data_IF_534695794303
#
_entry.id   IF_534695794303
#
_cell.length_a   1.000
_cell.length_b   1.000
_cell.length_c   1.000
_cell.angle_alpha   90.00
_cell.angle_beta   90.00
_cell.angle_gamma   90.00
#
_symmetry.space_group_name_H-M   'P 1'
#
loop_
_entity.id
_entity.type
_entity.pdbx_description
1 polymer ?
#
# COMPACT_ATOMS: atom_id res chain seq x y z
N UNK A 1 -12.47 -22.36 -6.58
CA UNK A 1 -12.50 -21.65 -5.36
C UNK A 1 -11.15 -20.58 -5.27
N UNK A 2 -11.55 -19.32 -4.51
CA UNK A 2 -10.61 -18.46 -4.72
C UNK A 2 -10.56 -18.42 -2.86
N UNK A 3 -8.97 -17.60 -2.96
CA UNK A 3 -8.87 -17.21 -1.25
C UNK A 3 -8.87 -15.63 -1.26
N UNK A 4 -9.45 -14.89 -0.68
CA UNK A 4 -9.40 -13.63 -0.26
C UNK A 4 -8.20 -13.60 0.84
N UNK A 5 -7.43 -13.05 0.59
CA UNK A 5 -6.76 -12.39 1.73
C UNK A 5 -6.88 -10.87 1.97
N UNK A 6 -7.42 -10.34 3.28
CA UNK A 6 -7.72 -9.38 3.78
C UNK A 6 -7.04 -9.24 5.12
N UNK A 7 -5.58 -8.53 5.27
CA UNK A 7 -4.72 -8.59 6.65
C UNK A 7 -5.69 -7.31 7.31
N UNK A 8 -6.10 -6.22 7.18
CA UNK A 8 -6.55 -5.29 7.73
C UNK A 8 -7.87 -5.17 7.68
N UNK A 9 -8.52 -6.56 7.76
CA UNK A 9 -10.74 -6.45 7.91
C UNK A 9 -9.94 -8.31 8.57
N UNK A 10 -11.49 -8.54 9.63
CA UNK A 10 -11.54 -9.45 10.03
C UNK A 10 -12.84 -10.53 9.05
N UNK A 11 -12.49 -11.40 9.06
CA UNK A 11 -13.26 -12.39 8.22
C UNK A 11 -15.33 -12.29 8.26
N UNK A 12 -15.91 -12.14 9.38
CA UNK A 12 -17.01 -11.67 9.51
C UNK A 12 -17.46 -9.78 8.86
N UNK A 13 -16.18 -9.13 9.02
CA UNK A 13 -16.91 -8.31 8.21
C UNK A 13 -16.43 -7.95 6.67
N UNK A 14 -15.85 -8.82 6.35
CA UNK A 14 -15.58 -8.98 4.60
C UNK A 14 -16.76 -9.96 4.27
N UNK A 15 -16.93 -11.07 5.18
CA UNK A 15 -17.97 -12.16 4.42
C UNK A 15 -19.05 -10.83 4.14
N UNK A 16 -19.66 -10.14 5.34
CA UNK A 16 -21.15 -9.12 5.57
C UNK A 16 -20.99 -8.34 4.43
N UNK A 17 -19.50 -7.91 4.23
CA UNK A 17 -19.60 -6.46 2.95
C UNK A 17 -19.79 -7.58 1.46
N UNK A 18 -18.71 -8.81 1.51
CA UNK A 18 -19.34 -9.64 0.01
C UNK A 18 -20.40 -9.57 0.03
N UNK A 19 -20.98 -10.67 0.94
CA UNK A 19 -22.65 -11.62 1.01
C UNK A 19 -23.73 -10.30 0.33
N UNK A 20 -23.49 -9.26 1.27
CA UNK A 20 -24.33 -7.69 0.55
C UNK A 20 -23.95 -7.16 -0.92
N UNK A 21 -23.13 -7.64 -1.43
CA UNK A 21 -22.84 -7.49 -2.55
C UNK A 21 -22.75 -8.26 -3.83
N UNK A 22 -23.72 -9.56 -3.12
CA UNK A 22 -23.55 -10.67 -3.96
C UNK A 22 -25.27 -10.82 -4.54
N UNK A 23 -25.39 -10.49 -5.65
CA UNK A 23 -26.74 -10.34 -6.80
C UNK A 23 -26.73 -11.53 -7.79
N UNK A 24 -27.68 -12.41 -7.13
CA UNK A 24 -28.34 -13.42 -8.32
C UNK A 24 -26.79 -14.42 -8.60
N UNK A 25 -26.29 -14.63 -7.75
CA UNK A 25 -24.74 -15.67 -8.02
C UNK A 25 -25.16 -16.89 -7.23
N UNK A 26 -24.46 -18.02 -7.59
CA UNK A 26 -24.45 -18.81 -6.33
C UNK A 26 -22.74 -18.77 -5.98
N UNK A 27 -22.39 -18.13 -5.00
CA UNK A 27 -21.17 -18.02 -3.93
C UNK A 27 -21.38 -18.51 -3.15
N UNK A 28 -20.63 -19.14 -2.20
CA UNK A 28 -20.49 -19.30 -0.73
C UNK A 28 -19.17 -18.67 -0.23
N UNK A 29 -18.72 -17.46 0.94
CA UNK A 29 -18.18 -17.27 1.63
C UNK A 29 -17.67 -18.00 2.94
N UNK A 30 -16.83 -18.89 2.95
CA UNK A 30 -16.16 -19.18 4.00
C UNK A 30 -15.40 -18.96 4.57
N UNK A 31 -15.30 -18.81 6.45
CA UNK A 31 -13.74 -18.13 6.84
C UNK A 31 -13.08 -19.33 7.17
N UNK A 32 -11.91 -19.39 6.43
CA UNK A 32 -10.80 -20.38 6.45
C UNK A 32 -9.49 -19.75 7.59
N UNK A 33 -9.70 -18.38 7.90
CA UNK A 33 -8.70 -18.14 8.32
C UNK A 33 -7.75 -18.45 9.72
N UNK A 34 -8.61 -19.95 10.34
CA UNK A 34 -8.29 -20.60 11.66
C UNK A 34 -7.25 -21.98 11.14
N UNK A 35 -7.59 -21.91 9.92
CA UNK A 35 -6.32 -23.19 8.74
C UNK A 35 -4.99 -22.54 8.58
N UNK A 36 -4.64 -21.34 8.58
CA UNK A 36 -3.50 -20.96 7.82
C UNK A 36 -3.01 -19.72 8.50
N UNK A 37 -1.58 -19.93 8.21
CA UNK A 37 -0.41 -18.76 9.17
C UNK A 37 -0.53 -18.13 7.92
N UNK A 38 0.10 -16.82 8.16
CA UNK A 38 0.57 -16.12 6.84
C UNK A 38 2.30 -15.72 6.90
N UNK A 39 2.51 -15.10 6.52
CA UNK A 39 3.98 -15.21 5.72
C UNK A 39 4.78 -14.11 4.58
N UNK A 40 5.41 -13.59 4.52
CA UNK A 40 6.03 -12.66 3.42
C UNK A 40 8.12 -13.36 3.57
N UNK A 41 8.27 -14.12 2.20
CA UNK A 41 9.83 -14.71 2.22
C UNK A 41 9.51 -13.94 1.11
N UNK A 42 10.94 -13.35 1.12
CA UNK A 42 11.71 -12.11 -0.17
C UNK A 42 13.49 -12.77 -0.25
N UNK A 43 13.70 -12.41 -0.98
CA UNK A 43 15.20 -12.75 -1.12
C UNK A 43 15.95 -12.86 -2.94
N UNK A 44 16.56 -13.97 -2.90
CA UNK A 44 17.51 -14.15 -4.57
C UNK A 44 16.55 -16.00 -4.62
N UNK A 45 16.14 -16.01 -5.81
CA UNK A 45 15.77 -16.91 -5.99
C UNK A 45 14.04 -17.06 -5.81
N UNK A 46 12.94 -18.12 -6.16
CA UNK A 46 11.47 -18.62 -5.84
C UNK A 46 12.32 -19.53 -4.66
N UNK A 47 11.18 -19.39 -3.74
CA UNK A 47 11.18 -20.07 -2.55
C UNK A 47 10.84 -21.73 -2.83
N UNK A 48 11.12 -22.46 -2.06
CA UNK A 48 10.54 -23.94 -1.90
C UNK A 48 10.01 -24.34 -0.93
N UNK A 49 8.59 -24.18 -1.50
CA UNK A 49 7.73 -24.77 -0.15
C UNK A 49 7.11 -25.63 -0.37
N UNK A 50 6.79 -26.41 0.54
CA UNK A 50 5.95 -27.99 0.59
C UNK A 50 4.44 -27.70 0.00
N UNK A 51 4.00 -28.54 -0.60
CA UNK A 51 3.32 -29.03 -1.32
C UNK A 51 1.81 -28.27 -0.94
N UNK A 52 1.81 -28.24 0.26
CA UNK A 52 0.64 -27.59 1.21
C UNK A 52 0.20 -26.36 1.21
N UNK A 53 1.56 -25.76 1.31
CA UNK A 53 1.57 -24.28 1.06
C UNK A 53 1.11 -23.45 -0.41
N UNK A 54 0.86 -22.34 -0.31
CA UNK A 54 0.32 -21.45 -1.28
C UNK A 54 1.42 -20.14 -0.88
N UNK A 55 1.98 -20.16 -2.34
CA UNK A 55 3.45 -18.88 -2.64
C UNK A 55 2.75 -18.46 -4.12
N UNK A 56 2.78 -17.11 -3.97
CA UNK A 56 2.15 -16.26 -4.65
C UNK A 56 3.21 -14.94 -5.08
N UNK A 57 3.76 -14.00 -5.76
CA UNK A 57 4.60 -13.00 -6.19
C UNK A 57 3.66 -11.96 -5.12
N UNK A 58 4.39 -10.89 -4.78
CA UNK A 58 3.80 -10.19 -4.09
C UNK A 58 4.82 -8.43 -4.95
N UNK A 59 3.87 -7.46 -4.78
CA UNK A 59 4.79 -6.32 -5.55
C UNK A 59 4.63 -5.14 -4.40
N UNK A 60 4.28 -5.20 -2.99
CA UNK A 60 3.62 -4.47 -1.98
C UNK A 60 5.17 -4.02 -1.23
N UNK A 61 6.06 -4.81 -1.63
CA UNK A 61 7.52 -4.60 -0.48
C UNK A 61 8.55 -3.86 -1.24
N UNK A 62 8.58 -2.96 -2.54
CA UNK A 62 10.02 -2.69 -2.78
C UNK A 62 10.81 -3.47 -3.31
N UNK A 63 10.32 -4.93 -3.37
CA UNK A 63 11.81 -5.78 -3.47
C UNK A 63 10.69 -7.22 -3.63
N UNK A 64 11.53 -7.92 -4.77
CA UNK A 64 10.78 -9.20 -5.17
C UNK A 64 10.58 -10.31 -4.03
N UNK A 65 9.33 -10.28 -3.92
CA UNK A 65 8.60 -11.43 -2.64
C UNK A 65 7.82 -11.91 -3.23
N UNK A 66 7.80 -12.75 -1.94
CA UNK A 66 6.42 -14.00 -1.98
C UNK A 66 5.61 -13.99 -0.82
N UNK A 67 3.94 -13.97 -1.42
CA UNK A 67 3.36 -14.02 -0.07
C UNK A 67 3.29 -15.95 0.40
N UNK A 68 3.00 -16.00 1.51
CA UNK A 68 2.94 -17.39 1.84
C UNK A 68 1.98 -17.66 2.72
N UNK A 69 0.96 -18.52 1.94
CA UNK A 69 -0.46 -18.70 3.39
C UNK A 69 0.52 -20.54 3.12
N UNK A 70 0.44 -20.84 4.68
CA UNK A 70 0.62 -21.99 5.22
C UNK A 70 -0.38 -22.99 5.94
N UNK A 71 -0.33 -24.10 6.17
CA UNK A 71 -0.86 -24.75 7.35
C UNK A 71 -0.49 -24.50 8.61
N UNK A 72 -0.85 -24.38 9.89
CA UNK A 72 -0.36 -24.16 11.52
C UNK A 72 0.37 -24.99 11.88
N UNK A 73 1.27 -26.47 11.22
CA UNK A 73 2.01 -26.92 11.75
C UNK A 73 3.48 -26.83 10.92
N UNK A 74 3.25 -26.13 9.83
CA UNK A 74 3.94 -25.61 8.52
C UNK A 74 5.31 -25.03 9.63
N UNK A 75 6.92 -25.51 9.32
CA UNK A 75 7.37 -24.69 10.23
C UNK A 75 8.52 -23.93 8.61
N UNK A 76 8.80 -23.01 8.75
CA UNK A 76 9.88 -22.26 7.38
C UNK A 76 11.02 -22.34 8.03
N UNK A 77 11.60 -23.09 6.58
CA UNK A 77 13.31 -23.55 6.56
C UNK A 77 13.99 -22.24 6.81
N UNK A 78 13.28 -21.22 6.28
CA UNK A 78 14.38 -19.91 6.41
C UNK A 78 14.38 -19.33 7.64
N UNK A 79 15.35 -18.78 7.69
CA UNK A 79 15.82 -17.49 8.50
C UNK A 79 14.88 -16.32 8.91
N UNK A 80 14.22 -16.54 10.32
CA UNK A 80 13.06 -15.04 10.55
C UNK A 80 13.62 -13.81 10.34
N UNK A 81 13.50 -13.18 9.76
CA UNK A 81 13.91 -11.81 9.39
C UNK A 81 13.56 -10.37 10.67
N UNK A 82 14.49 -9.63 10.91
CA UNK A 82 13.81 -8.42 11.90
C UNK A 82 12.29 -8.20 11.59
N UNK A 83 11.82 -7.41 12.43
CA UNK A 83 10.53 -6.73 12.43
C UNK A 83 10.52 -5.70 11.67
N UNK A 84 9.63 -4.86 10.75
CA UNK A 84 10.02 -3.79 9.85
C UNK A 84 11.36 -3.71 8.76
N UNK A 85 11.80 -4.74 8.67
CA UNK A 85 12.73 -4.58 7.33
C UNK A 85 11.95 -4.73 5.81
N UNK A 86 10.94 -5.08 5.91
CA UNK A 86 10.27 -5.20 4.82
C UNK A 86 8.80 -4.22 4.29
N UNK A 87 9.05 -3.29 5.45
CA UNK A 87 8.17 -1.92 5.97
C UNK A 87 9.07 -0.81 5.26
N UNK A 88 10.48 -0.86 5.80
CA UNK A 88 11.65 -0.02 5.78
C UNK A 88 11.49 -0.43 4.15
N UNK A 89 11.85 -1.51 3.77
CA UNK A 89 11.84 -1.60 1.86
C UNK A 89 11.01 -0.77 1.52
N UNK A 90 9.36 -1.46 1.47
CA UNK A 90 8.62 -0.82 1.06
C UNK A 90 8.59 0.91 1.05
N UNK A 91 8.69 1.22 2.05
CA UNK A 91 8.42 3.00 2.10
C UNK A 91 9.81 3.80 1.24
N UNK A 92 11.08 2.59 1.32
CA UNK A 92 11.94 3.71 0.66
C UNK A 92 11.55 3.13 -1.21
N UNK A 93 11.47 2.47 -1.34
CA UNK A 93 10.82 1.95 -2.61
C UNK A 93 9.57 2.82 -3.24
N UNK A 94 9.18 3.47 -2.05
CA UNK A 94 7.82 4.32 -2.76
C UNK A 94 6.54 3.48 -2.76
N UNK A 95 6.24 2.32 -2.55
CA UNK A 95 5.43 1.54 -2.36
C UNK A 95 4.08 1.72 -1.85
N UNK A 96 2.38 2.43 -1.83
CA UNK A 96 1.77 2.08 -1.29
C UNK A 96 1.28 1.04 -0.83
N UNK A 97 0.45 1.21 0.55
CA UNK A 97 0.24 0.81 1.80
C UNK A 97 -1.19 1.00 1.54
N UNK A 98 -2.52 -0.06 1.80
CA UNK A 98 -3.82 0.12 1.99
C UNK A 98 -4.30 -0.21 3.15
N UNK A 99 -4.78 0.15 4.03
CA UNK A 99 -5.51 0.92 4.27
C UNK A 99 -4.54 2.71 4.35
N UNK A 100 -2.95 2.09 4.81
CA UNK A 100 -2.17 3.32 5.59
C UNK A 100 -1.79 4.53 4.61
N UNK A 101 -1.35 4.39 4.02
CA UNK A 101 -0.80 5.40 2.94
C UNK A 101 -2.12 5.78 2.11
N UNK A 102 -3.24 4.92 1.57
CA UNK A 102 -4.27 5.16 0.77
C UNK A 102 -5.82 4.67 1.38
N UNK A 103 -6.19 5.67 1.68
CA UNK A 103 -7.52 5.18 2.87
C UNK A 103 -8.75 4.91 2.53
N UNK A 104 -10.05 4.70 2.55
CA UNK A 104 -11.06 5.21 2.04
C UNK A 104 -11.71 6.54 0.88
N UNK A 105 -10.66 7.31 1.64
CA UNK A 105 -11.33 8.84 0.84
C UNK A 105 -10.26 8.83 0.08
N UNK A 106 -9.33 8.46 -0.42
CA UNK A 106 -8.07 8.28 -1.53
C UNK A 106 -8.75 7.57 -2.81
N UNK A 107 -8.57 7.96 -4.26
CA UNK A 107 -8.62 7.28 -5.43
C UNK A 107 -6.93 6.72 -5.42
N UNK A 108 -7.65 5.61 -6.03
CA UNK A 108 -5.89 4.16 -6.47
C UNK A 108 -5.12 5.18 -7.48
N UNK A 109 -5.32 6.15 -8.04
CA UNK A 109 -4.88 7.16 -9.02
C UNK A 109 -4.09 7.99 -7.93
N UNK A 110 -4.78 8.59 -6.80
CA UNK A 110 -3.57 9.25 -6.10
C UNK A 110 -2.69 9.40 -5.50
N UNK A 111 -3.13 7.70 -4.66
CA UNK A 111 -1.78 6.84 -4.23
C UNK A 111 -0.75 5.87 -5.27
N UNK A 112 -1.13 6.21 -6.45
CA UNK A 112 0.10 5.12 -7.38
C UNK A 112 -0.12 3.82 -7.83
N UNK A 113 -1.74 3.70 -7.43
CA UNK A 113 -2.33 2.38 -7.66
C UNK A 113 -3.41 1.99 -8.84
N UNK A 114 -2.86 3.30 -10.20
CA UNK A 114 -4.15 3.20 -11.25
C UNK A 114 -3.64 2.16 -12.16
N UNK A 115 -2.67 1.28 -12.22
CA UNK A 115 -2.40 0.00 -12.90
C UNK A 115 -3.26 -1.26 -12.10
N UNK A 116 -4.02 -1.14 -10.87
CA UNK A 116 -4.69 -2.41 -10.29
C UNK A 116 -5.85 -1.84 -10.88
N UNK A 117 -6.63 -0.46 -11.60
CA UNK A 117 -7.61 -0.35 -12.09
C UNK A 117 -8.08 -0.67 -13.51
N UNK A 118 -8.81 -1.79 -13.21
CA UNK A 118 -9.35 -2.62 -14.73
C UNK A 118 -10.21 -1.52 -15.36
N UNK A 119 -9.83 -0.49 -16.37
CA UNK A 119 -10.84 0.41 -17.54
C UNK A 119 -11.57 -0.76 -18.50
N UNK A 120 -11.11 -2.10 -18.53
CA UNK A 120 -11.84 -2.78 -19.62
C UNK A 120 -12.63 -3.91 -19.00
N UNK A 121 -12.41 -4.04 -17.91
CA UNK A 121 -13.44 -5.37 -17.19
C UNK A 121 -14.85 -4.54 -17.03
N UNK A 122 -15.84 -5.47 -16.96
CA UNK A 122 -17.49 -5.47 -16.71
C UNK A 122 -17.40 -4.59 -15.72
N UNK A 123 -19.11 -4.49 -15.41
CA UNK A 123 -18.96 -3.61 -14.24
C UNK A 123 -19.02 -3.67 -12.71
N UNK A 124 -18.20 -2.43 -12.37
CA UNK A 124 -17.64 -2.92 -10.96
C UNK A 124 -18.25 -1.57 -9.66
N UNK A 125 -18.15 -2.05 -8.60
CA UNK A 125 -18.60 -0.60 -7.61
C UNK A 125 -17.51 -0.16 -7.99
N UNK A 126 -17.96 1.49 -7.91
CA UNK A 126 -17.33 2.62 -8.34
C UNK A 126 -16.58 2.78 -9.33
N UNK A 127 -17.17 2.12 -10.72
CA UNK A 127 -16.47 1.94 -12.08
C UNK A 127 -17.01 3.37 -12.57
N UNK A 128 -18.06 3.82 -12.21
CA UNK A 128 -18.18 5.14 -12.72
C UNK A 128 -17.57 6.47 -13.25
N UNK A 129 -16.86 6.77 -10.95
CA UNK A 129 -16.15 7.81 -10.41
C UNK A 129 -14.78 7.66 -10.99
N UNK A 130 -14.04 6.66 -11.37
CA UNK A 130 -13.25 5.83 -12.03
C UNK A 130 -12.86 6.21 -13.28
N UNK A 131 -13.93 5.75 -14.11
CA UNK A 131 -14.03 6.63 -16.01
C UNK A 131 -13.83 7.93 -15.59
N UNK A 132 -14.64 8.58 -15.03
CA UNK A 132 -14.42 9.99 -14.59
C UNK A 132 -13.21 10.53 -14.53
N UNK A 133 -12.46 9.97 -13.34
CA UNK A 133 -11.55 10.51 -13.02
C UNK A 133 -10.34 10.15 -14.44
N UNK A 134 -10.22 9.42 -14.84
CA UNK A 134 -9.18 9.04 -16.03
C UNK A 134 -9.59 9.55 -17.22
N UNK A 135 -10.47 10.14 -17.57
CA UNK A 135 -11.47 11.30 -18.65
C UNK A 135 -11.20 12.42 -18.28
N UNK A 136 -11.31 12.69 -17.01
CA UNK A 136 -11.40 14.57 -17.37
C UNK A 136 -10.91 14.96 -15.94
N UNK A 137 -10.09 14.07 -14.87
CA UNK A 137 -9.75 14.66 -13.32
C UNK A 137 -8.30 14.85 -13.76
N UNK A 138 -8.04 16.29 -13.27
CA UNK A 138 -6.37 16.19 -12.75
C UNK A 138 -6.64 16.15 -11.04
N UNK A 139 -5.54 15.21 -10.65
CA UNK A 139 -5.64 14.75 -9.08
C UNK A 139 -5.34 16.06 -8.82
N UNK A 140 -5.79 16.00 -7.39
CA UNK A 140 -5.87 17.60 -6.04
C UNK A 140 -4.70 17.07 -5.16
N UNK A 141 -4.56 15.52 -5.33
CA UNK A 141 -3.36 14.72 -3.85
C UNK A 141 -2.41 14.03 -4.59
N UNK A 142 -1.22 13.75 -4.66
CA UNK A 142 -0.68 12.97 -4.84
C UNK A 142 0.09 12.23 -3.93
N UNK A 143 0.20 10.87 -3.60
CA UNK A 143 1.50 10.11 -2.37
C UNK A 143 2.92 10.18 -3.05
N UNK A 144 3.55 10.81 -2.68
CA UNK A 144 4.67 10.72 -2.90
C UNK A 144 5.99 10.47 -1.79
N UNK A 145 7.31 10.09 -2.08
CA UNK A 145 8.03 9.85 -1.04
C UNK A 145 8.54 11.18 -0.65
N UNK A 146 9.08 11.29 0.80
CA UNK A 146 9.64 12.46 1.24
C UNK A 146 10.85 11.78 1.78
N UNK A 147 12.20 12.87 2.59
CA UNK A 147 12.97 12.65 3.30
C UNK A 147 12.88 13.89 4.09
N UNK A 148 13.12 13.98 5.39
CA UNK A 148 13.87 14.93 6.14
C UNK A 148 15.70 15.37 5.01
N UNK A 149 15.45 16.84 5.03
CA UNK A 149 16.59 17.34 4.30
C UNK A 149 17.83 17.28 5.03
N UNK A 150 18.11 16.92 6.56
CA UNK A 150 18.82 16.58 7.47
C UNK A 150 19.02 15.41 8.02
N UNK A 151 19.98 14.88 8.03
CA UNK A 151 19.51 13.08 8.21
C UNK A 151 19.61 12.26 9.42
N UNK A 152 18.94 13.19 10.29
CA UNK A 152 19.45 12.58 11.56
C UNK A 152 17.88 12.66 12.66
N UNK A 153 16.73 13.58 11.28
CA UNK A 153 15.19 13.57 12.21
C UNK A 153 14.58 12.45 11.54
N UNK A 154 13.80 11.50 12.81
CA UNK A 154 13.08 11.00 12.52
C UNK A 154 11.72 11.31 12.11
N UNK A 155 11.31 10.87 11.00
CA UNK A 155 9.56 11.51 10.83
C UNK A 155 8.71 10.81 11.66
N UNK A 156 7.62 11.16 11.33
CA UNK A 156 6.19 10.50 11.82
C UNK A 156 5.18 10.89 11.22
N UNK A 157 4.10 9.75 11.42
CA UNK A 157 3.04 9.19 10.75
C UNK A 157 2.19 10.80 11.19
N UNK A 158 1.51 11.34 10.50
CA UNK A 158 0.61 12.44 10.83
C UNK A 158 1.43 13.81 11.20
N UNK A 159 2.20 13.94 10.30
CA UNK A 159 3.07 15.00 10.38
C UNK A 159 2.87 15.57 9.49
N UNK A 160 2.35 17.43 9.30
CA UNK A 160 1.81 17.97 8.45
C UNK A 160 3.15 18.80 7.85
N UNK A 161 3.07 19.02 6.29
CA UNK A 161 3.68 19.58 5.85
C UNK A 161 3.72 20.51 5.07
N UNK A 162 4.00 21.93 4.80
CA UNK A 162 3.71 23.32 4.86
C UNK A 162 3.99 24.27 3.95
N UNK A 163 3.56 24.61 3.27
CA UNK A 163 4.50 25.23 2.37
C UNK A 163 5.33 26.55 2.87
N UNK A 164 6.71 26.71 2.25
CA UNK A 164 7.85 27.31 3.01
C UNK A 164 7.22 29.43 2.50
N UNK A 165 6.10 29.47 1.66
CA UNK A 165 5.65 31.21 1.61
C UNK A 165 4.82 31.31 2.60
N UNK A 166 3.25 30.73 2.19
CA UNK A 166 1.90 30.76 3.08
C UNK A 166 1.93 30.54 4.39
N UNK A 167 2.78 29.25 4.59
CA UNK A 167 2.59 28.46 5.73
C UNK A 167 1.36 27.35 5.72
N UNK A 168 0.47 27.19 4.78
CA UNK A 168 -0.31 26.59 4.57
C UNK A 168 -0.07 25.05 4.36
N UNK A 169 -1.16 24.53 5.01
CA UNK A 169 -0.57 22.66 5.17
C UNK A 169 -1.33 22.23 3.48
N UNK A 170 -0.20 21.41 2.75
CA UNK A 170 -0.07 21.22 1.57
C UNK A 170 0.20 19.59 1.63
N UNK A 171 0.05 18.42 2.52
CA UNK A 171 0.00 17.21 2.71
C UNK A 171 0.35 16.83 4.16
N UNK A 172 0.42 15.34 4.12
CA UNK A 172 0.34 14.27 5.58
C UNK A 172 1.15 13.66 5.49
N UNK A 173 1.98 13.40 6.15
CA UNK A 173 2.75 11.95 5.99
C UNK A 173 2.21 10.62 6.63
N UNK A 174 1.91 9.82 6.00
CA UNK A 174 1.38 8.76 5.94
C UNK A 174 2.32 7.70 6.69
N UNK A 175 3.01 7.17 6.07
CA UNK A 175 4.17 5.77 6.17
C UNK A 175 5.33 6.41 6.32
N UNK A 176 6.50 5.93 7.85
CA UNK A 176 7.84 6.36 8.06
C UNK A 176 8.72 5.14 8.17
N UNK A 177 9.60 5.00 7.18
CA UNK A 177 11.23 4.47 7.61
C UNK A 177 12.36 5.39 7.99
N UNK A 178 12.42 5.71 9.11
CA UNK A 178 13.77 6.73 10.30
C UNK A 178 13.16 8.26 9.50
N UNK A 179 14.14 8.59 8.75
CA UNK A 179 14.31 10.16 8.10
C UNK A 179 13.64 9.59 6.82
N UNK A 180 12.90 9.26 6.21
CA UNK A 180 12.27 8.79 5.03
C UNK A 180 10.96 8.32 5.74
N UNK A 181 9.76 9.06 4.17
CA UNK A 181 8.35 8.76 4.02
C UNK A 181 7.06 8.15 3.03
N UNK A 182 6.58 8.49 3.21
CA UNK A 182 5.02 8.73 2.30
C UNK A 182 4.64 9.46 3.05
N UNK A 183 3.86 11.04 1.61
CA UNK A 183 2.97 11.48 2.24
C UNK A 183 1.94 11.87 1.23
N UNK A 184 0.86 11.92 1.40
CA UNK A 184 -0.26 12.43 0.61
C UNK A 184 -0.17 13.81 0.20
N UNK A 185 0.34 14.91 -0.41
CA UNK A 185 0.51 16.08 -0.64
C UNK A 185 -0.07 16.83 -2.02
N UNK A 186 -0.29 17.57 -2.00
CA UNK A 186 -1.14 18.86 -2.95
C UNK A 186 -0.37 18.13 -4.68
N UNK A 187 -1.00 17.82 -6.14
CA UNK A 187 -0.36 17.20 -6.75
C UNK A 187 0.12 18.15 -7.79
N UNK A 188 -0.11 19.71 -7.32
CA UNK A 188 1.02 20.98 -8.24
C UNK A 188 2.23 20.56 -7.55
N UNK A 189 2.82 19.95 -6.32
CA UNK A 189 4.20 19.91 -6.16
C UNK A 189 4.85 19.11 -7.20
N UNK A 190 6.49 19.48 -6.74
CA UNK A 190 7.14 18.67 -7.91
C UNK A 190 8.25 18.48 -7.20
N UNK A 191 9.18 17.54 -7.66
CA UNK A 191 10.25 16.48 -7.11
C UNK A 191 11.23 17.72 -6.73
N UNK A 192 12.28 17.44 -5.64
CA UNK A 192 13.08 18.38 -5.07
C UNK A 192 12.10 20.10 -4.45
N UNK A 193 11.00 19.71 -4.25
CA UNK A 193 10.73 20.93 -3.62
C UNK A 193 10.62 20.52 -1.93
N UNK A 194 10.82 21.87 -1.67
CA UNK A 194 11.18 22.05 0.18
C UNK A 194 9.75 22.50 0.56
N UNK A 195 9.91 21.30 1.48
CA UNK A 195 8.02 21.99 2.49
C UNK A 195 8.73 22.25 4.08
N UNK A 196 8.45 23.12 4.52
CA UNK A 196 8.26 22.96 6.60
C UNK A 196 7.49 22.34 6.84
N UNK A 197 8.30 21.58 8.26
CA UNK A 197 7.49 21.27 9.34
C UNK A 197 7.58 21.37 10.43
N UNK A 198 7.28 20.98 11.85
CA UNK A 198 7.76 21.24 13.09
C UNK A 198 8.74 20.01 13.36
N UNK A 199 9.83 19.37 11.68
CA UNK A 199 10.19 18.78 12.43
C UNK A 199 11.74 19.14 11.88
N UNK A 200 11.54 20.29 11.09
CA UNK A 200 12.40 20.61 9.81
C UNK A 200 12.29 21.10 8.29
N UNK A 201 13.02 20.91 7.46
CA UNK A 201 12.62 21.03 6.15
C UNK A 201 12.32 19.70 5.48
N UNK A 202 11.52 19.29 5.03
CA UNK A 202 11.09 17.98 4.03
C UNK A 202 11.06 18.25 2.72
N UNK A 203 12.24 17.52 2.68
CA UNK A 203 12.58 16.98 0.80
C UNK A 203 11.24 16.50 -0.15
N UNK A 204 10.90 16.70 -0.84
CA UNK A 204 9.43 15.52 -1.88
C UNK A 204 10.47 15.22 -2.65
N UNK A 205 10.13 13.66 -2.84
CA UNK A 205 10.64 12.67 -3.73
C UNK A 205 9.68 12.22 -4.76
N UNK A 206 9.76 11.42 -5.59
CA UNK A 206 9.03 10.86 -6.55
C UNK A 206 7.64 10.08 -6.30
N UNK A 207 6.44 10.23 -7.10
CA UNK A 207 5.37 9.77 -6.89
C UNK A 207 5.44 8.46 -6.72
N UNK A 208 4.81 7.66 -5.41
CA UNK A 208 4.52 6.88 -4.77
C UNK A 208 3.86 5.75 -6.08
N UNK A 209 4.29 4.62 -6.63
CA UNK A 209 3.76 3.68 -7.22
C UNK A 209 4.38 2.04 -7.17
N UNK A 210 3.84 1.17 -7.67
CA UNK A 210 3.56 -0.12 -7.48
C UNK A 210 4.98 -0.60 -7.94
N UNK A 211 5.76 -1.42 -7.78
CA UNK A 211 6.87 -2.02 -8.18
C UNK A 211 6.34 -2.49 -9.62
N UNK A 212 6.62 -1.99 -10.82
CA UNK A 212 6.55 -2.86 -12.13
C UNK A 212 7.07 -4.22 -12.36
N UNK A 213 6.37 -5.11 -12.35
CA UNK A 213 6.81 -6.70 -12.57
C UNK A 213 7.50 -6.64 -13.64
#
# INVERSE_FOLDING_TARGET
>A
SFLLLAPHRKAPELISMITANLIADDVQVIDETAQWQRGVVWGQGQPEADASCLLFPSHRSGEKNWELLAPLDFVPPWPQAEEGLLEQSRVLAGVPSVPLDCGEQEFPQECGLESWVSYQKGCYCGQEVMARIHAMGTLRRTLRRVSAAEAKVSLKTGLELKNLIDHKVVGVVRSVSAYHGLALVSAELTTGAILSSDLGPIVLGEKATLVNS
#
